data_IF_386572378853
#
_entry.id   IF_386572378853
#
_cell.length_a   1.000
_cell.length_b   1.000
_cell.length_c   1.000
_cell.angle_alpha   90.00
_cell.angle_beta   90.00
_cell.angle_gamma   90.00
#
_symmetry.space_group_name_H-M   'P 1'
#
loop_
_entity.id
_entity.type
_entity.pdbx_description
1 polymer ?
#
# COMPACT_ATOMS: atom_id res chain seq x y z
N UNK A 1 -3.24 -4.93 -12.80
CA UNK A 1 -4.16 -5.09 -11.61
C UNK A 1 -4.87 -4.07 -11.44
N UNK A 2 -6.26 -4.96 -10.84
CA UNK A 2 -7.74 -4.14 -11.04
C UNK A 2 -7.66 -3.90 -9.08
N UNK A 3 -8.14 -2.39 -8.81
CA UNK A 3 -8.65 -2.07 -7.66
C UNK A 3 -9.79 -2.09 -7.47
N UNK A 4 -10.46 -3.55 -6.22
CA UNK A 4 -11.66 -3.03 -5.47
C UNK A 4 -12.47 -1.64 -5.66
N UNK A 5 -13.60 -1.50 -5.89
CA UNK A 5 -14.08 -0.19 -6.53
C UNK A 5 -13.68 0.01 -5.05
N UNK A 6 -14.74 -0.29 -3.71
CA UNK A 6 -14.63 0.48 -2.50
C UNK A 6 -12.92 0.59 -2.32
N UNK A 7 -12.27 0.26 -2.53
CA UNK A 7 -10.85 0.64 -2.11
C UNK A 7 -9.76 1.74 -3.20
N UNK A 8 -10.98 2.09 -4.08
CA UNK A 8 -10.52 2.72 -5.52
C UNK A 8 -9.92 4.23 -5.10
N UNK A 9 -10.43 4.85 -3.99
CA UNK A 9 -9.48 6.40 -3.45
C UNK A 9 -8.28 6.08 -2.79
N UNK A 10 -8.08 4.88 -1.83
CA UNK A 10 -7.45 4.56 -1.22
C UNK A 10 -6.09 4.32 -2.00
N UNK A 11 -6.21 3.64 -2.39
CA UNK A 11 -5.68 3.40 -4.05
C UNK A 11 -4.95 4.50 -4.71
N UNK A 12 -5.41 5.36 -4.78
CA UNK A 12 -5.06 5.97 -5.65
C UNK A 12 -4.42 7.49 -4.69
N UNK A 13 -4.80 7.65 -3.45
CA UNK A 13 -3.94 8.23 -2.62
C UNK A 13 -2.69 7.55 -2.30
N UNK A 14 -2.52 6.32 -2.25
CA UNK A 14 -1.22 5.56 -1.72
C UNK A 14 -0.54 6.11 -3.46
N UNK A 15 -1.21 5.49 -4.37
CA UNK A 15 -0.38 5.91 -5.56
C UNK A 15 0.02 6.91 -5.61
N UNK A 16 -0.68 8.46 -5.23
CA UNK A 16 -0.08 9.92 -5.49
C UNK A 16 1.61 9.84 -4.23
N UNK A 17 1.10 9.34 -3.38
CA UNK A 17 2.24 9.26 -2.16
C UNK A 17 3.56 8.97 -2.81
N UNK A 18 3.48 7.49 -3.08
CA UNK A 18 4.78 6.78 -3.47
C UNK A 18 5.42 7.55 -4.51
N UNK A 19 4.83 8.06 -5.69
CA UNK A 19 4.84 8.29 -6.68
C UNK A 19 5.59 10.04 -6.27
N UNK A 20 5.51 10.72 -5.16
CA UNK A 20 5.67 11.64 -4.60
C UNK A 20 6.86 11.60 -4.01
N UNK A 21 7.26 10.60 -3.21
CA UNK A 21 8.53 10.36 -2.98
C UNK A 21 9.30 9.52 -3.42
N UNK A 22 9.24 9.10 -4.77
CA UNK A 22 10.16 8.45 -6.21
C UNK A 22 10.61 9.71 -6.52
N UNK A 23 9.54 10.99 -7.08
CA UNK A 23 9.73 12.19 -7.73
C UNK A 23 10.84 13.01 -6.56
N UNK A 24 10.36 13.34 -5.26
CA UNK A 24 11.57 13.62 -4.40
C UNK A 24 13.06 13.06 -5.00
N UNK A 25 12.89 12.21 -4.98
CA UNK A 25 14.22 11.62 -5.32
C UNK A 25 14.76 11.77 -6.25
N UNK A 26 13.68 11.90 -7.32
CA UNK A 26 14.89 12.48 -8.86
C UNK A 26 15.05 14.07 -8.77
N UNK A 27 14.79 14.77 -7.78
CA UNK A 27 14.79 15.79 -7.50
C UNK A 27 15.93 16.05 -6.55
N UNK A 28 16.13 15.51 -6.23
CA UNK A 28 17.80 14.85 -5.34
C UNK A 28 18.87 15.10 -6.01
N UNK A 29 18.88 14.69 -7.06
CA UNK A 29 20.05 14.46 -8.38
C UNK A 29 20.25 15.77 -8.57
N UNK A 30 19.87 16.61 -8.53
CA UNK A 30 20.73 18.39 -8.96
C UNK A 30 20.55 19.43 -7.65
N UNK A 31 20.07 18.67 -6.39
CA UNK A 31 19.58 19.60 -6.00
C UNK A 31 21.68 19.26 -4.68
N UNK A 32 21.67 18.03 -4.98
CA UNK A 32 22.60 17.56 -4.04
C UNK A 32 23.95 17.81 -4.27
N UNK A 33 24.84 18.37 -3.14
CA UNK A 33 26.26 18.81 -3.62
C UNK A 33 26.94 17.54 -3.94
N UNK A 34 28.18 18.16 -4.46
CA UNK A 34 28.91 16.73 -4.71
C UNK A 34 29.56 16.16 -3.80
N UNK A 35 29.80 14.71 -3.73
CA UNK A 35 29.68 13.67 -2.30
C UNK A 35 30.76 13.95 -1.96
N UNK A 36 31.72 13.70 -0.61
CA UNK A 36 32.46 13.39 0.25
C UNK A 36 32.73 12.53 0.62
N UNK A 37 31.74 11.58 1.10
CA UNK A 37 31.33 10.01 1.78
C UNK A 37 32.18 8.95 1.15
N UNK A 38 32.65 8.19 2.06
CA UNK A 38 33.63 6.99 1.04
C UNK A 38 32.36 6.33 0.15
N UNK A 39 32.96 5.54 -0.47
CA UNK A 39 31.69 4.79 -1.36
C UNK A 39 30.55 3.73 -0.35
N UNK A 40 31.70 3.18 0.15
CA UNK A 40 30.75 2.27 1.22
C UNK A 40 29.75 3.33 2.28
N UNK A 41 29.53 4.62 2.71
CA UNK A 41 28.83 4.92 3.17
C UNK A 41 27.63 5.26 2.19
N UNK A 42 28.29 5.70 1.08
CA UNK A 42 27.06 6.30 -0.33
C UNK A 42 26.08 5.14 -0.28
N UNK A 43 26.54 4.20 -0.21
CA UNK A 43 25.44 2.96 -0.57
C UNK A 43 25.13 2.30 0.23
N UNK A 44 25.57 2.25 1.58
CA UNK A 44 25.24 1.27 2.42
C UNK A 44 24.06 2.40 2.84
N UNK A 45 24.06 3.13 3.65
CA UNK A 45 23.00 4.38 3.73
C UNK A 45 21.64 4.31 3.23
N UNK A 46 21.54 4.45 1.72
CA UNK A 46 20.21 3.72 0.99
C UNK A 46 19.83 2.69 1.21
N UNK A 47 20.88 1.59 0.80
CA UNK A 47 20.48 0.36 1.37
C UNK A 47 19.64 -0.31 2.61
N UNK A 48 20.64 0.67 3.46
CA UNK A 48 19.61 -0.22 4.73
C UNK A 48 18.58 0.88 4.82
N UNK A 49 18.26 2.15 4.30
CA UNK A 49 16.97 2.54 4.50
C UNK A 49 16.01 1.76 3.91
N UNK A 50 16.58 1.34 2.75
CA UNK A 50 15.57 0.80 2.00
C UNK A 50 15.09 -0.81 2.50
N UNK A 51 15.85 -1.47 3.39
CA UNK A 51 15.91 -2.56 4.03
C UNK A 51 14.47 -2.21 5.07
N UNK A 52 14.95 -1.19 5.82
CA UNK A 52 14.15 -1.19 6.85
C UNK A 52 12.74 0.15 6.63
N UNK A 53 12.73 0.25 4.87
CA UNK A 53 11.14 0.10 4.78
C UNK A 53 10.33 -1.05 4.30
N UNK A 54 11.38 -1.96 4.37
CA UNK A 54 10.73 -3.11 3.75
C UNK A 54 10.44 -4.02 4.99
N UNK A 55 11.28 -3.98 5.75
CA UNK A 55 11.16 -4.93 7.17
C UNK A 55 9.58 -3.91 8.04
N UNK A 56 9.69 -2.39 7.80
CA UNK A 56 8.08 -2.03 8.68
C UNK A 56 7.26 -2.63 7.74
N UNK A 57 7.08 -2.01 6.19
CA UNK A 57 5.96 -2.96 5.58
C UNK A 57 5.53 -4.26 5.51
N UNK A 58 6.48 -5.44 6.26
CA UNK A 58 6.10 -6.60 6.48
C UNK A 58 5.93 -6.35 7.17
N UNK A 59 5.98 -6.12 9.11
CA UNK A 59 6.00 -6.09 10.12
C UNK A 59 4.55 -5.28 10.48
N UNK A 60 3.86 -4.53 9.61
CA UNK A 60 2.76 -3.50 9.68
C UNK A 60 1.53 -4.58 9.02
N UNK A 61 2.11 -5.33 7.84
CA UNK A 61 0.64 -6.04 7.54
C UNK A 61 -0.26 -5.50 7.39
N UNK A 62 -0.37 -4.35 6.17
CA UNK A 62 -2.13 -3.84 6.02
C UNK A 62 -3.07 -5.39 5.98
N UNK A 63 -2.97 -6.28 5.90
CA UNK A 63 -3.92 -7.46 5.52
C UNK A 63 -3.36 -8.90 6.54
N UNK A 64 -4.47 -8.79 7.95
CA UNK A 64 -3.78 -9.78 8.58
C UNK A 64 -4.76 -11.16 8.25
N UNK A 65 -4.49 -11.93 9.05
CA UNK A 65 -4.30 -13.42 8.29
C UNK A 65 -5.03 -14.16 9.81
N UNK A 66 -5.75 -13.45 10.66
CA UNK A 66 -6.37 -14.42 11.18
C UNK A 66 -7.80 -12.71 12.45
N UNK A 67 -8.41 -12.47 11.71
CA UNK A 67 -8.97 -11.43 12.38
C UNK A 67 -10.66 -11.89 12.25
N UNK A 68 -11.70 -12.21 12.99
CA UNK A 68 -12.79 -11.80 12.43
C UNK A 68 -13.69 -11.05 13.07
N UNK A 69 -14.26 -10.41 12.18
CA UNK A 69 -15.04 -9.37 12.51
C UNK A 69 -16.76 -9.29 11.99
N UNK A 70 -17.27 -8.13 12.21
CA UNK A 70 -18.28 -8.32 11.69
C UNK A 70 -18.19 -7.95 9.70
N UNK A 71 -19.26 -8.78 8.99
CA UNK A 71 -19.48 -8.74 7.74
C UNK A 71 -20.18 -7.35 7.46
N UNK A 72 -19.51 -6.28 7.29
CA UNK A 72 -19.80 -4.75 6.67
C UNK A 72 -18.97 -4.21 5.87
N UNK A 73 -19.33 -4.11 4.70
CA UNK A 73 -18.28 -3.70 3.76
C UNK A 73 -17.45 -2.17 3.89
N UNK A 74 -18.13 -1.71 4.97
CA UNK A 74 -17.45 -0.15 4.97
C UNK A 74 -16.57 -0.26 6.57
N UNK A 75 -17.09 -1.59 7.34
CA UNK A 75 -16.41 -1.67 8.44
C UNK A 75 -15.13 -2.52 8.05
N UNK A 76 -14.96 -3.24 7.52
CA UNK A 76 -13.93 -4.06 6.71
C UNK A 76 -12.70 -3.03 5.73
N UNK A 77 -13.52 -2.13 5.11
CA UNK A 77 -12.57 -0.79 4.67
C UNK A 77 -11.86 -0.07 5.46
N UNK A 78 -12.77 0.39 6.12
CA UNK A 78 -12.33 1.32 7.07
C UNK A 78 -10.91 0.40 8.09
N UNK A 79 -11.01 -0.72 8.18
CA UNK A 79 -10.04 -1.42 8.71
C UNK A 79 -8.83 -1.83 8.25
N UNK A 80 -8.97 -2.03 6.97
CA UNK A 80 -7.65 -1.60 5.87
C UNK A 80 -7.18 -0.15 5.84
N UNK A 81 -7.99 0.69 5.73
CA UNK A 81 -7.30 2.34 5.68
C UNK A 81 -7.00 2.54 6.48
N UNK A 82 -7.26 1.86 7.90
CA UNK A 82 -6.36 2.47 9.27
C UNK A 82 -4.93 1.79 9.05
N UNK A 83 -4.94 0.42 8.85
CA UNK A 83 -3.57 -0.54 9.04
C UNK A 83 -2.88 0.21 7.89
N UNK A 84 -3.08 0.12 6.41
CA UNK A 84 -2.54 1.14 5.51
C UNK A 84 -1.83 2.18 6.06
N UNK A 85 -2.49 3.41 6.37
CA UNK A 85 -2.32 4.39 6.84
C UNK A 85 -1.27 4.37 7.65
N UNK A 86 -0.93 3.75 9.29
CA UNK A 86 -0.72 3.15 9.75
C UNK A 86 0.70 2.48 9.10
N UNK A 87 0.57 1.85 8.65
CA UNK A 87 1.87 1.34 7.66
C UNK A 87 2.67 2.68 7.17
N UNK A 88 1.92 3.28 6.51
CA UNK A 88 2.08 4.13 5.22
C UNK A 88 3.23 5.19 5.61
N UNK A 89 2.39 5.67 7.23
CA UNK A 89 3.29 6.48 8.30
C UNK A 89 4.36 6.18 8.93
N UNK A 90 4.75 4.56 9.61
CA UNK A 90 5.45 4.13 9.40
C UNK A 90 6.72 4.06 8.19
N UNK A 91 6.49 3.83 7.50
CA UNK A 91 7.12 3.52 6.05
C UNK A 91 7.69 4.61 5.45
N UNK A 92 7.13 5.65 5.59
CA UNK A 92 7.34 6.85 5.16
C UNK A 92 8.58 7.23 5.83
N UNK A 93 8.49 7.39 6.99
CA UNK A 93 9.87 8.06 7.79
C UNK A 93 10.96 7.55 7.43
N UNK A 94 11.14 6.42 7.17
CA UNK A 94 12.78 6.14 6.41
C UNK A 94 13.38 6.88 5.55
N UNK A 95 12.20 7.27 4.36
CA UNK A 95 12.95 8.14 3.60
C UNK A 95 12.73 9.65 3.84
N UNK A 96 12.36 10.14 4.26
CA UNK A 96 12.28 11.29 5.41
C UNK A 96 13.99 11.53 6.08
N UNK A 97 14.29 10.53 6.57
CA UNK A 97 15.57 10.30 7.53
C UNK A 97 16.65 9.52 6.03
N UNK A 98 16.60 9.45 4.98
CA UNK A 98 17.04 8.95 4.33
C UNK A 98 17.85 10.83 3.74
N UNK A 99 16.42 11.28 3.23
CA UNK A 99 16.85 12.80 2.33
C UNK A 99 17.67 13.56 3.55
N UNK A 100 17.27 13.27 4.34
CA UNK A 100 17.94 14.23 5.44
C UNK A 100 19.45 13.73 5.98
N UNK A 101 19.74 12.60 6.07
CA UNK A 101 20.95 12.21 6.13
C UNK A 101 22.02 12.54 5.01
N UNK A 102 21.36 12.38 3.53
CA UNK A 102 21.97 12.63 2.46
C UNK A 102 22.43 14.26 2.31
N UNK A 103 21.88 15.19 2.97
CA UNK A 103 22.34 16.50 3.34
C UNK A 103 23.50 16.49 3.86
N UNK A 104 23.10 16.05 5.71
CA UNK A 104 23.82 15.57 6.45
C UNK A 104 25.64 15.33 6.01
N UNK A 105 25.10 14.44 5.23
CA UNK A 105 26.41 13.52 5.03
C UNK A 105 27.03 13.59 3.73
N UNK A 106 26.98 14.43 3.30
CA UNK A 106 27.14 14.82 1.79
C UNK A 106 27.21 13.18 1.02
N UNK A 107 26.02 12.75 0.92
CA UNK A 107 25.77 11.08 0.03
C UNK A 107 25.75 11.97 -1.49
N UNK A 108 26.07 10.78 -2.27
CA UNK A 108 26.41 10.67 -3.51
C UNK A 108 24.58 11.18 -4.01
N UNK A 109 23.97 11.44 -4.85
CA UNK A 109 22.55 12.21 -4.94
C UNK A 109 22.10 11.07 -5.54
N UNK A 110 23.04 10.43 -6.93
CA UNK A 110 22.19 9.16 -7.37
C UNK A 110 21.88 8.03 -6.49
N UNK A 111 23.21 7.55 -5.59
CA UNK A 111 22.65 6.01 -4.52
C UNK A 111 21.38 6.82 -3.71
N UNK A 112 21.17 8.36 -3.30
CA UNK A 112 20.04 8.72 -2.39
C UNK A 112 18.82 8.28 -3.20
N UNK A 113 18.62 8.99 -4.59
CA UNK A 113 17.55 9.23 -5.59
C UNK A 113 17.29 7.75 -5.85
N UNK A 114 18.67 6.59 -5.79
CA UNK A 114 17.76 5.45 -6.32
C UNK A 114 17.16 4.48 -4.63
N UNK A 115 17.67 4.97 -4.10
CA UNK A 115 16.90 4.68 -2.35
C UNK A 115 15.65 5.08 -2.29
N UNK A 116 15.35 6.34 -2.49
CA UNK A 116 14.29 6.86 -2.20
C UNK A 116 13.16 6.10 -3.14
N UNK A 117 13.62 5.95 -4.33
CA UNK A 117 12.89 5.08 -5.30
C UNK A 117 12.07 4.16 -5.56
N UNK A 118 13.65 3.29 -4.60
CA UNK A 118 12.93 1.80 -4.45
C UNK A 118 12.49 2.15 -2.93
N UNK A 119 12.21 2.89 -2.18
CA UNK A 119 11.47 3.31 -0.73
C UNK A 119 10.26 3.76 -1.52
N UNK A 120 9.93 3.96 -2.18
CA UNK A 120 8.48 4.51 -2.68
C UNK A 120 8.20 3.06 -3.95
N UNK A 121 8.70 2.44 -4.13
CA UNK A 121 8.30 1.28 -5.03
C UNK A 121 7.52 0.28 -4.37
N UNK A 122 8.19 0.18 -3.09
CA UNK A 122 8.50 -0.75 -1.63
C UNK A 122 7.16 -0.40 -1.09
N UNK A 123 6.54 0.41 -0.72
CA UNK A 123 5.65 1.05 -0.18
C UNK A 123 4.57 0.97 -1.14
N UNK A 124 4.71 1.29 -2.40
CA UNK A 124 3.38 0.87 -3.20
C UNK A 124 3.48 -0.71 -3.17
N UNK A 125 4.01 -1.10 -3.95
CA UNK A 125 3.88 -2.60 -3.49
C UNK A 125 3.41 -3.62 -2.39
N UNK A 126 3.96 -3.09 -1.14
CA UNK A 126 3.34 -3.89 0.02
C UNK A 126 1.98 -2.97 0.42
N UNK A 127 1.64 -2.34 -0.06
CA UNK A 127 0.38 -1.55 0.65
C UNK A 127 -0.45 -1.22 -0.16
N UNK A 128 -0.28 -1.05 -1.77
CA UNK A 128 -1.22 -1.91 -2.88
C UNK A 128 -2.27 -2.50 -3.07
N UNK A 129 -3.65 -2.28 -2.64
CA UNK A 129 -5.03 -3.11 -2.57
C UNK A 129 -5.15 -4.04 -3.74
N UNK A 130 -4.76 -4.42 -3.99
CA UNK A 130 -5.46 -5.75 -5.74
C UNK A 130 -6.58 -6.68 -5.23
N UNK A 131 -7.35 -6.45 -5.79
CA UNK A 131 -8.14 -7.36 -5.63
C UNK A 131 -7.97 -9.33 -4.81
N UNK A 132 -7.20 -9.49 -5.26
CA UNK A 132 -6.46 -10.51 -4.46
C UNK A 132 -6.14 -10.81 -3.16
N UNK A 133 -6.38 -9.66 -2.99
CA UNK A 133 -5.10 -8.82 -1.53
C UNK A 133 -6.36 -8.87 -0.95
N UNK A 134 -7.77 -8.60 -1.06
CA UNK A 134 -8.74 -8.28 -0.44
C UNK A 134 -9.61 -8.98 -0.44
N UNK A 135 -9.80 -10.35 -1.29
CA UNK A 135 -10.00 -11.56 -1.66
C UNK A 135 -10.05 -12.50 -0.46
N UNK A 136 -8.28 -12.36 -0.09
CA UNK A 136 -7.92 -13.53 1.10
C UNK A 136 -7.60 -12.67 2.31
N UNK A 137 -8.24 -11.11 2.65
CA UNK A 137 -8.28 -10.14 3.36
C UNK A 137 -10.13 -11.19 3.75
N UNK A 138 -10.90 -10.60 3.11
CA UNK A 138 -12.58 -11.06 3.54
C UNK A 138 -12.33 -12.39 4.09
N UNK A 139 -11.99 -13.57 2.83
CA UNK A 139 -12.01 -14.73 3.65
C UNK A 139 -11.55 -14.91 4.91
N UNK A 140 -10.41 -14.35 5.00
CA UNK A 140 -10.01 -14.40 6.89
C UNK A 140 -11.09 -13.56 7.73
N UNK A 141 -11.16 -12.97 7.79
CA UNK A 141 -12.38 -11.59 7.99
C UNK A 141 -13.57 -12.12 8.70
N UNK A 142 -14.14 -13.65 7.53
CA UNK A 142 -15.37 -13.58 8.17
C UNK A 142 -15.31 -15.28 8.09
N UNK A 143 -14.04 -15.61 7.93
CA UNK A 143 -13.88 -16.85 8.36
C UNK A 143 -15.15 -18.33 7.94
N UNK A 144 -15.43 -18.74 8.83
CA UNK A 144 -16.68 -19.67 8.40
C UNK A 144 -17.88 -19.10 7.58
N UNK A 145 -17.86 -17.90 8.13
CA UNK A 145 -19.18 -17.10 7.75
C UNK A 145 -18.80 -16.12 6.31
N UNK A 146 -17.70 -16.75 5.12
CA UNK A 146 -17.39 -16.30 3.79
C UNK A 146 -18.26 -16.96 2.89
N UNK A 147 -18.51 -16.24 2.10
CA UNK A 147 -19.89 -16.30 1.01
C UNK A 147 -19.39 -15.32 0.04
N UNK A 148 -18.78 -15.37 -0.62
CA UNK A 148 -18.74 -14.04 -1.83
C UNK A 148 -19.78 -13.94 -2.94
N UNK A 149 -20.96 -14.65 -2.14
CA UNK A 149 -22.28 -13.89 -2.68
C UNK A 149 -23.03 -13.03 -2.00
N UNK A 150 -22.73 -13.09 -0.49
CA UNK A 150 -23.00 -12.01 -0.09
C UNK A 150 -22.92 -10.61 -0.48
N UNK A 151 -23.72 -10.06 -0.21
CA UNK A 151 -24.06 -8.84 -0.96
C UNK A 151 -22.98 -7.82 -0.01
N UNK A 152 -22.96 -7.36 1.06
CA UNK A 152 -21.64 -6.86 1.91
C UNK A 152 -20.42 -7.41 1.33
N UNK A 153 -20.06 -8.48 1.11
CA UNK A 153 -18.81 -8.96 0.29
C UNK A 153 -18.47 -8.97 -0.85
N UNK A 154 -19.92 -8.54 -1.58
CA UNK A 154 -19.46 -8.54 -3.19
C UNK A 154 -19.61 -6.85 -3.11
N UNK A 155 -20.07 -5.90 -2.56
CA UNK A 155 -20.01 -4.39 -2.18
C UNK A 155 -18.44 -4.42 -2.15
N UNK A 156 -17.93 -5.26 -1.07
CA UNK A 156 -16.08 -5.07 -0.60
C UNK A 156 -15.60 -5.36 -1.96
N UNK A 157 -15.60 -6.41 -2.57
CA UNK A 157 -14.59 -6.80 -3.04
C UNK A 157 -14.81 -6.29 -4.77
N UNK A 158 -15.99 -6.03 -5.36
CA UNK A 158 -16.00 -6.26 -6.24
C UNK A 158 -16.87 -4.31 -6.58
N UNK A 159 -17.77 -3.79 -5.94
CA UNK A 159 -18.77 -2.66 -5.42
C UNK A 159 -19.51 -2.93 -7.09
N UNK A 160 -19.54 -3.86 -7.67
CA UNK A 160 -20.96 -3.97 -9.01
C UNK A 160 -21.81 -2.78 -8.86
N UNK A 161 -22.41 -2.98 -7.14
CA UNK A 161 -23.79 -2.28 -7.04
C UNK A 161 -23.43 -0.66 -6.77
N UNK A 162 -22.17 -0.38 -7.01
CA UNK A 162 -22.48 1.10 -6.97
C UNK A 162 -22.04 1.82 -8.63
N UNK A 163 -22.29 1.02 -9.56
CA UNK A 163 -21.76 1.38 -11.10
C UNK A 163 -23.16 1.31 -11.96
N UNK A 164 -24.29 0.29 -11.42
CA UNK A 164 -25.43 -0.36 -12.23
C UNK A 164 -26.48 0.62 -11.20
N UNK A 165 -27.20 1.91 -11.94
CA UNK A 165 -28.09 2.08 -11.42
C UNK A 165 -29.44 0.99 -11.57
N UNK A 166 -30.40 0.38 -10.30
CA UNK A 166 -31.15 -0.57 -10.60
C UNK A 166 -30.81 -2.10 -9.96
N UNK A 167 -29.91 -2.38 -9.35
CA UNK A 167 -29.71 -3.30 -8.64
C UNK A 167 -30.61 -3.86 -7.43
N UNK A 168 -31.73 -4.24 -7.95
CA UNK A 168 -32.92 -4.45 -6.41
C UNK A 168 -32.22 -6.07 -6.56
N UNK A 169 -31.96 -6.84 -5.02
CA UNK A 169 -31.17 -7.46 -4.94
C UNK A 169 -32.21 -9.09 -4.94
N UNK A 170 -32.49 -9.25 -6.27
CA UNK A 170 -32.92 -10.83 -6.12
C UNK A 170 -32.15 -11.73 -6.42
N UNK A 171 -32.11 -12.87 -5.49
CA UNK A 171 -31.67 -14.06 -5.46
C UNK A 171 -31.72 -15.23 -7.04
N UNK A 172 -30.01 -15.13 -7.34
CA UNK A 172 -30.42 -15.75 -8.75
C UNK A 172 -31.10 -17.42 -8.38
N UNK A 173 -32.17 -17.07 -9.77
CA UNK A 173 -32.96 -18.34 -9.93
C UNK A 173 -31.98 -19.48 -9.86
N UNK A 174 -32.28 -21.17 -9.60
CA UNK A 174 -31.66 -22.61 -9.83
C UNK A 174 -31.77 -22.56 -11.27
N UNK A 175 -30.74 -22.99 -11.79
CA UNK A 175 -30.54 -23.43 -13.24
C UNK A 175 -31.13 -24.63 -13.33
N UNK A 176 -32.40 -24.50 -14.12
CA UNK A 176 -33.17 -26.08 -14.45
C UNK A 176 -32.60 -26.35 -15.45
N UNK A 177 -32.71 -27.98 -15.68
CA UNK A 177 -31.75 -28.77 -16.78
C UNK A 177 -32.62 -28.02 -17.92
#
# INVERSE_FOLDING_TARGET
MRTPGIMKYPSIILGAYSAAISLLGLITLPLLLPSHAPLSESVGIPVASWLVTLVLGILARPFPTKLTGKIDANTMKNFICKKMYLAFYLMGWSSIILFVLAFLLHLSSAFTALGMIADGATIFLLLYPTEQRCERFAESWCGDRYNPTDPEIDKFLHARHLLTPGYDGQPSAPAEL
#
